data_IF_473119310617
#
_entry.id   IF_473119310617
#
_cell.length_a   1.000
_cell.length_b   1.000
_cell.length_c   1.000
_cell.angle_alpha   90.00
_cell.angle_beta   90.00
_cell.angle_gamma   90.00
#
_symmetry.space_group_name_H-M   'P 1'
#
loop_
_entity.id
_entity.type
_entity.pdbx_description
1 polymer ?
#
# COMPACT_ATOMS: atom_id res chain seq x y z
N UNK A 1 -0.66 -7.31 -9.83
CA UNK A 1 0.10 -7.37 -8.66
C UNK A 1 1.63 -6.66 -8.38
N UNK A 2 1.94 -6.41 -7.21
CA UNK A 2 3.12 -6.29 -7.09
C UNK A 2 4.31 -6.74 -6.71
N UNK A 3 5.41 -6.44 -7.63
CA UNK A 3 6.68 -7.50 -7.48
C UNK A 3 7.82 -6.36 -6.82
N UNK A 4 9.10 -6.99 -6.56
CA UNK A 4 10.25 -6.51 -6.90
C UNK A 4 10.57 -5.46 -7.76
N UNK A 5 10.82 -4.27 -7.33
CA UNK A 5 11.41 -3.09 -8.80
C UNK A 5 9.39 -2.47 -9.20
N UNK A 6 8.60 -2.49 -8.44
CA UNK A 6 6.90 -2.24 -9.05
C UNK A 6 7.30 -0.55 -8.60
N UNK A 7 7.06 0.00 -9.07
CA UNK A 7 6.57 1.53 -8.18
C UNK A 7 5.19 1.79 -8.07
N UNK A 8 4.52 1.88 -7.20
CA UNK A 8 3.62 2.30 -6.32
C UNK A 8 3.16 3.90 -6.18
N UNK A 9 2.01 4.39 -6.12
CA UNK A 9 1.96 5.53 -6.20
C UNK A 9 1.31 5.11 -4.03
N UNK A 10 1.85 6.17 -3.74
CA UNK A 10 1.68 6.66 -1.98
C UNK A 10 0.54 7.94 -1.68
N UNK A 11 -0.68 7.04 -1.64
CA UNK A 11 -2.12 7.53 -0.86
C UNK A 11 -2.54 7.89 0.22
N UNK A 12 -1.50 8.53 0.82
CA UNK A 12 -1.55 9.11 2.56
C UNK A 12 -1.15 10.89 2.02
N UNK A 13 -1.11 10.91 3.25
CA UNK A 13 -0.12 11.91 4.06
C UNK A 13 1.04 12.30 4.37
N UNK A 14 1.58 11.44 4.39
CA UNK A 14 2.70 11.09 4.87
C UNK A 14 4.18 11.69 4.37
N UNK A 15 3.31 12.52 3.57
CA UNK A 15 4.64 13.39 2.47
C UNK A 15 5.13 12.46 1.05
N UNK A 16 5.60 10.75 1.18
CA UNK A 16 5.66 10.58 0.11
C UNK A 16 4.94 10.59 -0.95
N UNK A 17 5.52 10.40 -2.11
CA UNK A 17 4.37 10.41 -3.08
C UNK A 17 4.72 9.12 -3.92
N UNK A 18 5.47 8.75 -4.15
CA UNK A 18 6.03 7.16 -5.40
C UNK A 18 7.10 6.45 -4.08
N UNK A 19 6.89 5.10 -4.09
CA UNK A 19 7.68 3.79 -3.96
C UNK A 19 8.30 3.32 -4.97
N UNK A 20 9.30 2.82 -4.82
CA UNK A 20 10.33 1.82 -5.57
C UNK A 20 10.05 0.38 -4.40
N UNK A 21 9.32 -0.68 -4.73
CA UNK A 21 8.92 -2.23 -3.77
C UNK A 21 10.51 -3.14 -3.91
N UNK A 22 11.34 -2.46 -2.88
CA UNK A 22 12.57 -3.81 -2.78
C UNK A 22 12.38 -5.18 -2.54
N UNK A 23 11.36 -5.69 -1.45
CA UNK A 23 10.91 -6.68 -1.42
C UNK A 23 9.57 -6.79 -0.68
N UNK A 24 9.07 -7.86 -0.95
CA UNK A 24 7.79 -8.53 -0.63
C UNK A 24 7.87 -9.16 0.27
N UNK A 25 6.86 -9.21 1.72
CA UNK A 25 7.23 -9.34 3.09
C UNK A 25 6.00 -10.46 3.37
N UNK A 26 6.26 -11.37 3.94
CA UNK A 26 5.08 -12.59 4.02
C UNK A 26 5.49 -13.98 4.28
N UNK A 27 6.57 -14.10 3.83
CA UNK A 27 7.00 -15.72 3.88
C UNK A 27 8.05 -16.27 3.09
N UNK A 28 8.62 -17.04 3.17
CA UNK A 28 10.05 -18.06 2.16
C UNK A 28 9.09 -17.65 0.87
N UNK A 29 10.21 -17.33 0.25
CA UNK A 29 9.86 -17.29 -1.13
C UNK A 29 8.56 -16.64 -2.05
N UNK A 30 8.15 -15.61 -0.82
CA UNK A 30 6.87 -14.57 -1.80
C UNK A 30 7.51 -13.89 -2.65
N UNK A 31 6.99 -14.35 -4.09
CA UNK A 31 7.05 -12.93 -4.94
C UNK A 31 6.12 -11.74 -5.04
N UNK A 32 4.95 -12.05 -4.97
CA UNK A 32 4.39 -10.87 -5.14
C UNK A 32 3.41 -10.34 -4.25
N UNK A 33 2.90 -9.32 -4.05
CA UNK A 33 1.94 -8.77 -3.01
C UNK A 33 0.51 -8.20 -3.66
N UNK A 34 -0.74 -8.65 -2.94
CA UNK A 34 -1.35 -7.96 -3.35
C UNK A 34 -2.49 -6.84 -2.25
N UNK A 35 -3.50 -6.83 -2.75
CA UNK A 35 -4.09 -5.73 -1.96
C UNK A 35 -3.75 -6.30 -0.10
N UNK A 36 -3.79 -5.53 1.19
CA UNK A 36 -3.27 -6.19 2.08
C UNK A 36 -1.89 -6.70 2.46
N UNK A 37 -1.58 -7.37 1.42
CA UNK A 37 -0.12 -7.29 1.80
C UNK A 37 0.63 -6.44 2.32
N UNK A 38 1.98 -6.63 3.16
CA UNK A 38 3.15 -5.53 3.59
C UNK A 38 4.18 -5.67 2.30
N UNK A 39 4.98 -4.39 2.13
CA UNK A 39 6.19 -4.52 1.14
C UNK A 39 7.24 -3.40 1.99
N UNK A 40 8.51 -3.27 1.45
CA UNK A 40 9.23 -2.99 2.12
C UNK A 40 10.07 -1.65 -0.05
N UNK A 41 9.55 -0.97 0.60
CA UNK A 41 9.93 -0.03 -0.47
C UNK A 41 10.92 1.20 -0.34
N UNK A 42 11.50 1.73 -1.67
CA UNK A 42 12.40 2.88 -1.34
C UNK A 42 11.79 4.17 -1.57
N UNK A 43 12.03 5.12 -1.01
CA UNK A 43 11.01 6.28 -1.57
C UNK A 43 11.03 7.40 -2.48
N UNK A 44 11.22 7.22 -3.71
CA UNK A 44 11.61 7.82 -4.70
C UNK A 44 10.99 9.40 -5.32
N UNK A 45 9.94 9.27 -4.70
CA UNK A 45 9.48 10.85 -5.05
C UNK A 45 8.65 11.27 -3.63
N UNK A 46 9.14 12.81 -2.44
CA UNK A 46 8.40 12.73 -1.79
C UNK A 46 7.91 14.19 -1.58
N UNK A 47 7.23 15.40 -0.69
CA UNK A 47 7.46 15.86 -0.59
C UNK A 47 8.59 16.90 0.56
N UNK A 48 9.38 18.09 0.29
CA UNK A 48 10.56 18.02 0.91
C UNK A 48 10.24 18.64 2.47
N UNK A 49 9.02 18.80 2.88
CA UNK A 49 8.70 19.43 4.01
C UNK A 49 7.95 18.22 4.59
N UNK A 50 7.56 17.39 3.83
CA UNK A 50 7.14 15.48 4.77
C UNK A 50 7.83 15.02 5.81
N UNK A 51 7.20 14.29 6.44
CA UNK A 51 8.02 13.51 7.40
C UNK A 51 8.56 12.60 6.76
N UNK A 52 8.31 12.07 5.94
CA UNK A 52 8.98 10.51 4.88
C UNK A 52 9.70 11.44 3.98
N UNK A 53 11.17 10.62 4.07
CA UNK A 53 12.11 11.98 2.97
C UNK A 53 12.57 11.06 2.09
N UNK A 54 12.88 11.27 0.83
CA UNK A 54 13.11 10.85 -0.76
C UNK A 54 14.75 9.88 -0.33
N UNK A 55 14.59 8.61 -1.08
CA UNK A 55 16.12 7.85 -0.55
C UNK A 55 15.48 6.83 0.81
N UNK A 56 14.71 7.18 1.40
CA UNK A 56 14.54 6.29 2.43
C UNK A 56 13.84 4.62 3.08
N UNK A 57 14.20 3.75 3.30
CA UNK A 57 13.12 2.68 3.15
C UNK A 57 12.03 2.68 4.18
N UNK A 58 11.14 2.43 3.58
CA UNK A 58 10.12 2.25 4.34
C UNK A 58 9.09 1.12 4.43
N UNK A 59 8.08 0.58 5.48
CA UNK A 59 7.37 -0.70 5.03
C UNK A 59 5.91 0.13 4.62
N UNK A 60 5.11 -0.29 3.48
CA UNK A 60 3.76 0.01 3.20
C UNK A 60 3.19 -1.24 3.17
N UNK A 61 1.53 -0.76 2.98
CA UNK A 61 0.65 -1.60 2.79
C UNK A 61 -0.01 -1.14 1.41
N UNK A 62 -0.23 -2.59 0.69
CA UNK A 62 -0.96 -2.55 -0.44
C UNK A 62 -2.62 -2.22 -0.20
N UNK A 63 -3.28 -1.28 -1.08
CA UNK A 63 -4.13 -0.96 -0.97
C UNK A 63 -5.22 -0.87 -2.34
N UNK A 64 -4.10 -1.12 -3.34
CA UNK A 64 -4.92 -0.97 -4.70
C UNK A 64 -3.86 -1.77 -5.90
N UNK A 65 -4.48 -2.68 -6.47
CA UNK A 65 -3.73 -3.08 -7.69
C UNK A 65 -4.26 -2.82 -9.05
N UNK A 66 -3.25 -2.76 -10.04
CA UNK A 66 -4.48 -3.16 -11.27
C UNK A 66 -4.94 -4.43 -11.82
N UNK A 67 -4.10 -5.33 -11.37
CA UNK A 67 -4.25 -6.63 -11.56
C UNK A 67 -5.89 -7.26 -11.36
N UNK A 68 -6.55 -7.82 -11.51
CA UNK A 68 -7.84 -8.05 -10.93
C UNK A 68 -7.29 -9.39 -9.44
N UNK A 69 -8.26 -8.91 -8.50
CA UNK A 69 -8.41 -9.54 -7.26
C UNK A 69 -9.52 -10.91 -7.24
N UNK A 70 -9.20 -12.15 -7.25
CA UNK A 70 -10.66 -12.51 -7.37
C UNK A 70 -10.99 -12.85 -5.77
N UNK A 71 -12.10 -12.68 -5.27
CA UNK A 71 -12.79 -12.48 -4.63
C UNK A 71 -13.75 -14.02 -4.11
N UNK A 72 -13.79 -14.68 -2.94
CA UNK A 72 -14.35 -15.33 -2.19
C UNK A 72 -15.99 -15.79 -2.99
N UNK A 73 -16.68 -14.80 -3.04
CA UNK A 73 -17.85 -14.93 -3.61
C UNK A 73 -17.72 -14.70 -5.44
N UNK A 74 -16.78 -15.15 -6.20
CA UNK A 74 -16.40 -15.17 -7.17
C UNK A 74 -16.38 -14.17 -7.91
N UNK A 75 -16.06 -12.93 -7.31
CA UNK A 75 -16.61 -11.37 -8.11
C UNK A 75 -14.96 -11.23 -7.91
N UNK A 76 -14.69 -10.02 -8.91
CA UNK A 76 -13.01 -9.62 -8.80
C UNK A 76 -13.12 -7.88 -8.81
N UNK A 77 -11.80 -7.37 -8.51
CA UNK A 77 -12.17 -6.05 -8.02
C UNK A 77 -10.70 -6.01 -9.15
N UNK A 78 -10.32 -4.43 -9.64
CA UNK A 78 -9.16 -3.74 -9.72
C UNK A 78 -9.58 -2.68 -9.91
N UNK A 79 -8.32 -1.61 -10.11
CA UNK A 79 -8.31 -0.20 -9.93
C UNK A 79 -7.45 -0.09 -10.85
N UNK A 80 -7.15 1.03 -11.47
CA UNK A 80 -6.88 2.19 -11.86
C UNK A 80 -5.21 2.18 -11.79
N UNK A 81 -4.72 1.98 -10.48
CA UNK A 81 -3.23 1.94 -10.08
C UNK A 81 -2.84 1.26 -9.29
N UNK A 82 -1.75 1.29 -9.16
CA UNK A 82 -1.01 0.67 -8.20
C UNK A 82 -1.07 1.52 -6.78
N UNK A 83 -0.99 1.21 -5.44
CA UNK A 83 -0.96 2.04 -4.47
C UNK A 83 -0.84 2.03 -3.57
N UNK A 84 0.17 2.57 -2.15
CA UNK A 84 -0.06 1.53 -1.01
C UNK A 84 -0.50 3.02 -0.15
N UNK A 85 -0.12 2.42 1.35
CA UNK A 85 0.19 3.67 2.57
C UNK A 85 1.17 3.32 2.89
N UNK A 86 1.85 4.44 3.98
CA UNK A 86 3.29 4.27 4.56
C UNK A 86 2.48 3.82 6.07
N UNK A 87 3.42 2.96 6.42
CA UNK A 87 3.13 1.64 8.02
C UNK A 87 4.38 2.25 8.35
N UNK A 88 4.73 2.07 10.07
CA UNK A 88 5.40 1.81 11.03
C UNK A 88 5.69 0.41 11.23
N UNK A 89 6.82 0.32 11.77
CA UNK A 89 7.29 -1.19 12.26
C UNK A 89 5.98 -1.86 13.10
N UNK A 90 5.27 -1.59 13.61
CA UNK A 90 3.63 -1.96 14.59
C UNK A 90 2.68 -2.00 13.75
N UNK A 91 2.52 -1.64 12.08
CA UNK A 91 1.71 -2.32 11.18
C UNK A 91 0.57 -0.67 11.71
N UNK A 92 1.26 0.59 12.17
CA UNK A 92 0.39 1.45 12.19
C UNK A 92 0.59 2.75 10.94
N UNK A 93 -0.14 3.38 10.45
CA UNK A 93 0.01 4.24 9.90
C UNK A 93 0.88 5.37 10.09
N UNK A 94 1.73 5.96 9.60
CA UNK A 94 2.39 6.92 9.70
C UNK A 94 1.64 8.34 8.75
N UNK A 95 0.86 8.18 7.94
CA UNK A 95 -0.31 9.63 7.73
C UNK A 95 -1.49 9.32 8.39
N UNK A 96 -2.30 10.48 8.53
CA UNK A 96 -3.82 10.47 9.35
C UNK A 96 -4.70 10.35 7.84
N UNK A 97 -4.38 10.74 6.84
CA UNK A 97 -5.83 10.62 5.94
C UNK A 97 -5.01 9.53 4.82
N UNK A 98 -6.29 9.09 4.17
CA UNK A 98 -6.31 8.23 2.74
C UNK A 98 -6.89 9.20 1.67
N UNK A 99 -6.55 8.69 0.51
CA UNK A 99 -6.87 9.55 -0.82
C UNK A 99 -7.06 8.63 -1.83
N UNK A 100 -8.41 8.32 -2.04
CA UNK A 100 -9.06 7.47 -3.40
C UNK A 100 -9.84 6.42 -2.36
N UNK A 101 -10.07 5.15 -3.09
CA UNK A 101 -10.64 3.89 -2.74
C UNK A 101 -9.77 3.15 -2.21
N UNK A 102 -9.73 2.14 -1.24
CA UNK A 102 -9.25 0.92 -0.68
C UNK A 102 -9.97 -0.05 -1.12
N UNK A 103 -9.70 -1.06 -1.03
CA UNK A 103 -9.67 -2.51 -1.14
C UNK A 103 -10.06 -3.52 -0.14
N UNK A 104 -11.27 -3.58 0.23
CA UNK A 104 -11.92 -3.85 2.09
C UNK A 104 -11.41 -5.07 2.37
N UNK A 105 -10.16 -5.69 1.35
CA UNK A 105 -9.72 -7.12 1.57
C UNK A 105 -8.29 -6.40 3.23
N UNK A 106 -8.71 -5.05 3.00
CA UNK A 106 -7.34 -4.80 4.10
C UNK A 106 -8.05 -4.73 5.59
N UNK A 107 -9.31 -4.90 5.81
CA UNK A 107 -10.44 -5.02 6.91
C UNK A 107 -9.77 -6.50 7.69
N UNK A 108 -9.73 -7.87 6.93
CA UNK A 108 -9.23 -9.17 6.96
C UNK A 108 -7.75 -9.36 7.37
N UNK A 109 -6.91 -8.14 6.78
CA UNK A 109 -5.49 -8.28 7.72
C UNK A 109 -5.10 -7.29 8.56
N UNK A 110 -6.09 -6.82 9.34
CA UNK A 110 -6.03 -6.01 10.53
C UNK A 110 -5.74 -4.57 10.03
N UNK A 111 -5.69 -3.69 9.57
CA UNK A 111 -5.88 -2.67 8.70
C UNK A 111 -6.72 -1.80 9.08
N UNK A 112 -7.75 -1.83 9.81
CA UNK A 112 -8.81 -1.74 10.25
C UNK A 112 -8.90 0.54 9.99
N UNK A 113 -7.42 0.96 10.35
CA UNK A 113 -7.55 2.18 10.37
C UNK A 113 -7.55 2.74 9.13
N UNK A 114 -6.69 1.89 8.49
CA UNK A 114 -6.85 2.68 6.64
C UNK A 114 -7.97 2.32 6.29
N UNK A 115 -9.32 1.54 6.51
CA UNK A 115 -10.54 1.35 6.13
C UNK A 115 -11.49 2.22 6.56
N UNK A 116 -11.21 3.06 7.77
CA UNK A 116 -12.15 3.66 8.42
C UNK A 116 -11.35 5.18 8.00
N UNK A 117 -10.49 5.65 7.25
CA UNK A 117 -9.90 6.63 6.96
C UNK A 117 -9.93 6.81 5.34
N UNK A 118 -10.27 6.03 4.82
CA UNK A 118 -10.54 5.52 3.09
C UNK A 118 -11.81 6.44 3.14
N UNK A 119 -11.85 7.19 1.95
CA UNK A 119 -13.16 7.94 1.61
C UNK A 119 -14.08 6.73 0.91
N UNK A 120 -13.85 5.51 0.27
CA UNK A 120 -14.16 4.56 -0.17
C UNK A 120 -13.99 3.46 -0.08
N UNK A 121 -14.46 2.17 0.71
CA UNK A 121 -14.10 0.81 0.87
C UNK A 121 -14.71 0.02 -0.58
N UNK A 122 -14.30 -0.60 -0.96
CA UNK A 122 -14.48 -1.53 -2.41
C UNK A 122 -13.89 -2.67 -2.63
#
# INVERSE_FOLDING_TARGET
MIQQESRLKVTDNSGAKEILCIRVLGGTGKRYASVGDKIVGSVKNATPSGNVKKGTVVKAVVVRVKKEVRRKDGSYIRFGDNACVIIDENGQMKGTRVFGPVARELRDNDFMKVVSLAPEVL
#
